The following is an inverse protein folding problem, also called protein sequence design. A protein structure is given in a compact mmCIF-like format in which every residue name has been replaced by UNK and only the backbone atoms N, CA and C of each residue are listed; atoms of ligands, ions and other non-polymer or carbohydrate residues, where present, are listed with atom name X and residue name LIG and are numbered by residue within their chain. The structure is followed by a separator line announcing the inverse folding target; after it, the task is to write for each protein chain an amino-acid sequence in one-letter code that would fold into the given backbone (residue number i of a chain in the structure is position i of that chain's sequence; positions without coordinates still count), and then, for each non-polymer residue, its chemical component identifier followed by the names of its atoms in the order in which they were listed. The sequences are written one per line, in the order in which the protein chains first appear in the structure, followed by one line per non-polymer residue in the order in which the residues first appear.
data_IF_289498272405
#
_entry.id   IF_289498272405
#
_cell.length_a   1.000
_cell.length_b   1.000
_cell.length_c   1.000
_cell.angle_alpha   90.00
_cell.angle_beta   90.00
_cell.angle_gamma   90.00
#
_symmetry.space_group_name_H-M   'P 1'
#
loop_
_entity.id
_entity.type
_entity.pdbx_description
1 polymer ?
#
# COMPACT_ATOMS: atom_id res chain seq x y z
N UNK A 1 3.49 -0.25 -19.24
CA UNK A 1 3.12 -0.40 -17.74
C UNK A 1 1.82 0.14 -17.23
N UNK A 2 1.31 -0.78 -16.22
CA UNK A 2 0.65 -0.16 -15.73
C UNK A 2 0.88 0.61 -14.12
N UNK A 3 -0.31 1.42 -14.57
CA UNK A 3 -0.31 3.02 -13.53
C UNK A 3 -0.32 1.91 -11.70
N UNK A 4 0.76 2.01 -11.01
CA UNK A 4 0.74 1.38 -9.48
C UNK A 4 0.47 3.53 -9.02
N UNK A 5 -0.27 3.19 -8.42
CA UNK A 5 -0.50 4.42 -7.74
C UNK A 5 -0.17 4.15 -5.96
N UNK A 6 0.55 5.25 -5.59
CA UNK A 6 1.67 4.88 -4.23
C UNK A 6 -0.05 5.12 -3.34
N UNK A 7 -0.29 4.84 -2.44
CA UNK A 7 -1.34 4.77 -1.32
C UNK A 7 -1.01 5.78 -0.61
N UNK A 8 -0.15 6.36 -0.27
CA UNK A 8 0.04 7.10 0.55
C UNK A 8 0.28 8.81 0.27
N UNK A 9 0.91 9.18 -0.60
CA UNK A 9 1.38 9.98 -1.79
C UNK A 9 0.63 10.29 -3.03
N UNK A 10 0.15 9.00 -3.16
CA UNK A 10 -0.87 9.17 -4.82
C UNK A 10 -0.17 9.85 -5.82
N UNK A 11 0.95 9.69 -5.82
CA UNK A 11 1.55 9.68 -6.88
C UNK A 11 1.83 8.00 -7.42
N UNK A 12 2.49 8.03 -9.00
CA UNK A 12 2.77 7.03 -9.55
C UNK A 12 4.30 6.48 -9.10
N UNK A 13 4.31 5.18 -8.69
CA UNK A 13 5.62 4.48 -8.03
C UNK A 13 6.76 4.32 -9.38
N UNK A 14 6.70 4.88 -10.52
CA UNK A 14 7.73 4.91 -11.82
C UNK A 14 8.39 6.73 -11.30
N UNK A 15 7.10 7.14 -10.60
CA UNK A 15 8.03 8.79 -10.14
C UNK A 15 8.79 8.45 -8.55
N UNK A 16 8.84 6.92 -8.40
CA UNK A 16 9.11 6.85 -7.06
C UNK A 16 10.54 6.28 -7.42
N UNK A 17 11.76 7.10 -6.84
CA UNK A 17 13.38 6.23 -6.34
C UNK A 17 12.89 5.04 -5.37
N UNK A 18 14.17 4.52 -5.70
CA UNK A 18 14.09 3.46 -4.76
C UNK A 18 13.88 3.48 -2.66
N UNK A 19 14.76 5.04 -2.67
CA UNK A 19 14.19 5.49 -1.58
C UNK A 19 13.13 5.87 -0.80
N UNK A 20 12.24 6.40 -2.17
CA UNK A 20 10.82 7.29 -1.72
C UNK A 20 9.67 5.84 -1.98
N UNK A 21 10.30 4.57 -2.68
CA UNK A 21 9.13 3.58 -2.76
C UNK A 21 9.69 3.02 -1.54
N UNK A 22 10.44 2.75 -0.58
CA UNK A 22 10.67 1.99 0.19
C UNK A 22 10.32 2.98 1.46
N UNK A 23 10.21 3.98 1.59
CA UNK A 23 9.21 5.21 2.68
C UNK A 23 7.92 5.09 2.41
N UNK A 24 7.03 5.26 1.35
CA UNK A 24 5.78 5.00 0.93
C UNK A 24 4.96 3.62 1.38
N UNK A 25 5.73 2.65 0.95
CA UNK A 25 5.78 1.84 1.27
C UNK A 25 5.83 1.09 3.15
N UNK A 26 6.90 1.36 3.59
CA UNK A 26 7.07 1.18 5.05
C UNK A 26 6.01 1.92 5.89
N UNK A 27 5.13 3.51 5.20
CA UNK A 27 4.31 4.17 5.90
C UNK A 27 2.91 3.47 5.36
N UNK A 28 2.65 2.94 4.74
CA UNK A 28 1.74 2.16 4.02
C UNK A 28 1.05 1.08 4.94
N UNK A 29 2.18 -0.08 5.17
CA UNK A 29 1.93 -0.77 5.83
C UNK A 29 2.08 -0.47 7.86
N UNK A 30 2.62 0.17 8.17
CA UNK A 30 2.57 1.22 9.23
C UNK A 30 1.13 1.74 9.91
N UNK A 31 0.51 2.33 8.32
CA UNK A 31 -0.95 2.71 8.68
C UNK A 31 -1.69 1.69 8.76
N UNK A 32 -1.70 0.28 7.79
CA UNK A 32 -2.71 -0.58 7.52
C UNK A 32 -2.67 -1.85 8.71
N UNK A 33 -1.29 -1.75 9.31
CA UNK A 33 -1.25 -2.84 10.82
C UNK A 33 -1.23 -2.06 11.83
N UNK A 34 -1.77 -0.97 12.19
CA UNK A 34 -1.97 -0.21 13.27
C UNK A 34 -3.60 0.52 12.99
N UNK A 35 -4.52 -0.33 13.71
CA UNK A 35 -6.34 -0.18 13.54
C UNK A 35 -6.59 1.41 14.16
N UNK A 36 -5.90 1.66 15.40
CA UNK A 36 -6.00 2.79 15.54
C UNK A 36 -5.25 4.02 14.36
N UNK A 37 -4.35 4.34 13.97
CA UNK A 37 -4.19 5.29 13.46
C UNK A 37 -4.45 5.24 11.75
N UNK A 38 -5.00 4.15 11.28
CA UNK A 38 -5.88 3.60 10.27
C UNK A 38 -7.20 4.20 10.54
N UNK A 39 -8.19 4.24 11.33
CA UNK A 39 -9.19 4.35 11.92
C UNK A 39 -9.38 6.03 12.13
N UNK A 40 -8.46 6.72 12.48
CA UNK A 40 -7.92 8.23 12.08
C UNK A 40 -7.50 8.81 10.49
N UNK A 41 -7.26 7.74 9.73
CA UNK A 41 -6.94 8.64 7.98
C UNK A 41 -8.13 8.25 7.20
N UNK A 42 -8.33 8.96 6.33
CA UNK A 42 -8.94 8.80 4.93
C UNK A 42 -8.97 7.47 4.79
N UNK A 43 -10.53 6.41 4.44
CA UNK A 43 -10.46 5.52 4.04
C UNK A 43 -9.09 4.99 2.89
N UNK A 44 -8.42 4.08 3.03
CA UNK A 44 -7.73 3.55 2.07
C UNK A 44 -8.43 2.66 1.78
N UNK A 45 -8.63 2.54 -0.39
CA UNK A 45 -8.70 1.18 -0.49
C UNK A 45 -7.46 0.53 -0.81
N UNK A 46 -7.86 -0.59 -0.50
CA UNK A 46 -6.61 -2.20 -0.79
C UNK A 46 -5.86 -2.00 -2.09
N UNK A 47 -4.80 -1.91 -2.44
CA UNK A 47 -4.63 -1.68 -3.92
C UNK A 47 -4.41 -2.74 -4.60
N UNK A 48 -4.53 -3.90 -3.48
CA UNK A 48 -4.55 -5.32 -4.37
C UNK A 48 -6.05 -6.03 -4.89
N UNK A 49 -7.58 -5.51 -4.05
CA UNK A 49 -8.17 -5.65 -4.40
C UNK A 49 -9.73 -5.42 -4.22
N UNK A 50 -9.14 -3.98 -4.05
CA UNK A 50 -10.16 -2.33 -4.32
C UNK A 50 -11.51 -2.37 -3.02
N UNK A 51 -11.26 -3.30 -2.26
CA UNK A 51 -11.90 -3.19 -0.90
C UNK A 51 -11.45 -2.30 -0.14
N UNK A 52 -12.22 -1.75 1.33
CA UNK A 52 -11.86 -1.16 1.83
C UNK A 52 -10.94 -1.78 2.81
N UNK A 53 -9.47 -1.57 3.36
CA UNK A 53 -8.52 -2.06 4.11
C UNK A 53 -9.29 -2.79 5.18
N UNK A 54 -10.97 -1.78 5.89
CA UNK A 54 -11.33 -2.56 7.12
C UNK A 54 -12.21 -3.70 7.53
N UNK A 55 -12.11 -3.88 5.52
CA UNK A 55 -13.13 -5.08 4.94
C UNK A 55 -12.27 -6.67 5.48
N UNK A 56 -10.27 -6.03 5.91
CA UNK A 56 -9.91 -6.73 5.97
C UNK A 56 -9.50 -7.48 7.10
N UNK A 57 -9.26 -8.69 7.68
CA UNK A 57 -9.27 -9.26 8.73
C UNK A 57 -7.37 -8.92 8.85
N UNK A 58 -6.58 -8.80 10.03
CA UNK A 58 -5.46 -8.87 10.06
C UNK A 58 -4.69 -10.31 9.21
N UNK A 59 -5.12 -11.53 9.16
CA UNK A 59 -4.35 -11.96 7.63
C UNK A 59 -4.94 -11.66 6.28
N UNK A 60 -5.82 -11.15 5.70
CA UNK A 60 -5.98 -10.90 4.56
C UNK A 60 -5.18 -9.44 4.27
N UNK A 61 -5.20 -8.79 5.30
CA UNK A 61 -4.42 -7.17 5.00
C UNK A 61 -3.41 -7.61 4.94
N UNK A 62 -2.69 -8.89 5.98
CA UNK A 62 -1.12 -8.75 5.28
C UNK A 62 -1.04 -9.63 3.93
N UNK A 63 -1.49 -10.25 3.63
CA UNK A 63 -1.65 -11.17 2.22
C UNK A 63 -2.00 -10.04 1.23
N UNK A 64 -2.93 -9.11 1.46
CA UNK A 64 -2.92 -8.14 0.14
C UNK A 64 -1.77 -7.13 0.16
N UNK A 65 -0.93 -6.33 1.33
CA UNK A 65 -0.08 -5.74 1.26
C UNK A 65 1.24 -6.98 1.18
N UNK A 66 1.64 -7.80 1.18
CA UNK A 66 2.53 -8.67 0.83
C UNK A 66 2.55 -8.84 -0.71
N UNK A 67 1.37 -8.98 -1.78
CA UNK A 67 1.08 -8.90 -2.76
C UNK A 67 1.39 -7.50 -3.54
N UNK A 68 0.99 -6.61 -2.53
CA UNK A 68 1.22 -5.17 -3.19
C UNK A 68 2.69 -4.64 -3.47
N UNK A 69 3.53 -5.21 -2.09
CA UNK A 69 4.98 -5.38 -2.17
C UNK A 69 5.53 -5.84 -3.53
N UNK A 70 5.21 -6.72 -3.70
CA UNK A 70 5.68 -7.99 -4.75
C UNK A 70 5.54 -6.62 -6.00
N UNK A 71 4.22 -6.84 -6.30
CA UNK A 71 3.95 -5.67 -7.43
C UNK A 71 4.90 -4.79 -7.72
N UNK A 72 4.86 -3.80 -6.91
CA UNK A 72 6.16 -2.54 -6.58
C UNK A 72 7.44 -2.92 -7.16
N UNK A 73 8.04 -3.84 -6.57
CA UNK A 73 9.50 -4.23 -6.49
C UNK A 73 9.64 -4.82 -7.94
N UNK A 74 8.45 -6.06 -8.56
CA UNK A 74 8.67 -6.82 -9.82
C UNK A 74 8.48 -5.01 -10.88
N UNK A 75 7.81 -3.90 -10.39
CA UNK A 75 7.47 -3.21 -11.66
C UNK A 75 8.82 -2.37 -12.20
N UNK A 76 9.99 -2.18 -10.87
CA UNK A 76 11.51 -1.02 -10.43
C UNK A 76 12.80 -2.02 -11.16
N UNK A 77 12.29 -3.30 -11.53
CA UNK A 77 13.14 -4.00 -12.24
C UNK A 77 13.28 -3.94 -13.73
#
# INVERSE_FOLDING_TARGET
MKKIFCPTCKKDFNEHDKRQTNLCLEKFINVVTNPVAYSSTKKIICPTCEKDMLDHNQHQALECVNKFIKQVIDNHD
#
